data_IF_256125686180
#
_entry.id   IF_256125686180
#
_cell.length_a   1.000
_cell.length_b   1.000
_cell.length_c   1.000
_cell.angle_alpha   90.00
_cell.angle_beta   90.00
_cell.angle_gamma   90.00
#
_symmetry.space_group_name_H-M   'P 1'
#
loop_
_entity.id
_entity.type
_entity.pdbx_description
1 polymer ?
#
# COMPACT_ATOMS: atom_id res chain seq x y z
N UNK A 1 -14.35 21.60 -7.41
CA UNK A 1 -15.45 21.02 -7.52
C UNK A 1 -16.06 20.96 -8.62
N UNK A 2 -17.25 20.03 -8.92
CA UNK A 2 -17.71 19.73 -10.28
C UNK A 2 -18.29 20.76 -10.57
N UNK A 3 -18.42 20.65 -12.49
CA UNK A 3 -18.58 21.75 -13.08
C UNK A 3 -20.17 22.07 -12.91
N UNK A 4 -21.21 21.57 -12.23
CA UNK A 4 -22.57 21.88 -12.00
C UNK A 4 -22.65 22.34 -10.45
N UNK A 5 -21.63 22.49 -9.93
CA UNK A 5 -21.30 22.92 -8.28
C UNK A 5 -22.10 24.40 -7.76
N UNK A 6 -22.75 25.06 -7.59
CA UNK A 6 -23.07 26.11 -7.20
C UNK A 6 -22.39 27.23 -5.85
N UNK A 7 -20.79 27.92 -6.79
CA UNK A 7 -19.96 28.10 -5.58
C UNK A 7 -20.48 29.51 -4.65
N UNK A 8 -21.59 29.71 -4.81
CA UNK A 8 -21.96 30.56 -3.53
C UNK A 8 -22.98 29.97 -2.68
N UNK A 9 -23.44 28.69 -2.88
CA UNK A 9 -24.12 27.69 -2.10
C UNK A 9 -22.97 27.08 -0.78
N UNK A 10 -21.51 26.78 -1.96
CA UNK A 10 -20.42 26.18 -1.33
C UNK A 10 -20.02 27.20 -0.46
N UNK A 11 -19.37 28.21 -0.96
CA UNK A 11 -18.98 29.43 0.30
C UNK A 11 -20.20 29.45 0.87
N UNK A 12 -21.20 29.35 1.12
CA UNK A 12 -21.86 30.17 2.01
C UNK A 12 -21.72 28.69 3.12
N UNK A 13 -21.95 27.77 2.75
CA UNK A 13 -21.28 26.09 3.91
C UNK A 13 -20.29 26.51 4.42
N UNK A 14 -19.23 26.79 3.52
CA UNK A 14 -17.75 27.21 4.38
C UNK A 14 -17.79 28.15 5.48
N UNK A 15 -18.66 29.50 5.03
CA UNK A 15 -18.58 30.52 6.05
C UNK A 15 -19.19 29.72 6.99
N UNK A 16 -20.24 29.23 7.59
CA UNK A 16 -21.41 28.70 8.10
C UNK A 16 -20.54 27.90 8.99
N UNK A 17 -19.33 26.84 8.95
CA UNK A 17 -18.44 26.22 9.44
C UNK A 17 -17.21 26.35 10.01
N UNK A 18 -16.90 27.88 9.23
CA UNK A 18 -15.53 28.86 9.83
C UNK A 18 -16.54 29.28 11.06
N UNK A 19 -17.75 29.95 11.20
CA UNK A 19 -18.59 30.23 12.44
C UNK A 19 -18.72 29.71 13.23
N UNK A 20 -19.09 28.01 13.40
CA UNK A 20 -19.24 27.51 14.54
C UNK A 20 -17.88 26.94 14.70
N UNK A 21 -17.02 27.05 14.29
CA UNK A 21 -15.48 26.76 14.76
C UNK A 21 -15.09 27.94 15.46
N UNK A 22 -15.11 29.16 14.66
CA UNK A 22 -14.82 30.12 15.40
C UNK A 22 -15.07 30.11 17.31
N UNK A 23 -16.31 29.59 17.56
CA UNK A 23 -16.35 29.26 18.92
C UNK A 23 -15.82 28.67 19.66
N UNK A 24 -15.20 27.72 19.33
CA UNK A 24 -14.28 26.61 19.60
C UNK A 24 -12.55 27.37 19.93
N UNK A 25 -11.85 27.88 18.62
CA UNK A 25 -10.78 28.22 18.56
C UNK A 25 -10.41 29.66 17.42
N UNK A 26 -9.71 30.29 17.53
CA UNK A 26 -9.13 31.47 16.93
C UNK A 26 -8.33 31.07 15.35
N UNK A 27 -9.79 31.48 14.12
CA UNK A 27 -9.66 30.97 12.83
C UNK A 27 -8.57 32.02 12.23
N UNK A 28 -8.04 33.40 12.96
CA UNK A 28 -7.07 34.31 12.27
C UNK A 28 -7.83 35.08 11.24
N UNK A 29 -7.30 35.47 9.83
CA UNK A 29 -8.20 36.35 9.07
C UNK A 29 -9.11 36.05 8.60
N UNK A 30 -9.66 34.62 8.43
CA UNK A 30 -10.38 34.02 7.87
C UNK A 30 -11.28 34.76 6.35
N UNK A 31 -10.18 34.96 5.62
CA UNK A 31 -9.71 35.36 4.28
C UNK A 31 -10.07 34.23 3.27
N UNK A 32 -11.66 34.17 2.81
CA UNK A 32 -11.89 33.41 1.41
C UNK A 32 -11.55 33.98 0.39
N UNK A 33 -10.61 33.15 -0.42
CA UNK A 33 -10.88 33.87 -1.94
C UNK A 33 -11.28 32.78 -2.96
N UNK A 34 -12.05 32.94 -4.09
CA UNK A 34 -12.38 32.32 -5.27
C UNK A 34 -11.51 32.77 -6.21
N UNK A 35 -11.14 31.73 -7.04
CA UNK A 35 -10.79 31.56 -7.84
C UNK A 35 -11.13 30.66 -9.17
N UNK A 36 -10.97 30.93 -10.35
CA UNK A 36 -11.10 30.01 -11.46
C UNK A 36 -9.52 29.24 -11.91
N UNK A 37 -9.64 28.01 -11.71
CA UNK A 37 -8.11 27.43 -12.25
C UNK A 37 -8.65 26.41 -13.74
N UNK A 38 -8.16 27.24 -14.74
CA UNK A 38 -8.20 26.44 -16.06
C UNK A 38 -7.55 24.77 -15.78
N UNK A 39 -8.92 23.94 -16.23
CA UNK A 39 -8.86 22.54 -15.74
C UNK A 39 -8.10 21.58 -16.84
N UNK A 40 -7.17 22.57 -18.12
CA UNK A 40 -6.50 21.69 -18.71
C UNK A 40 -5.13 20.85 -18.23
N UNK A 41 -5.01 22.02 -17.72
CA UNK A 41 -3.60 21.58 -17.15
C UNK A 41 -3.28 20.94 -15.73
N UNK A 42 -3.83 20.71 -14.74
CA UNK A 42 -4.21 19.78 -14.07
C UNK A 42 -3.88 18.40 -13.76
N UNK A 43 -4.95 18.28 -14.79
CA UNK A 43 -5.56 16.27 -14.77
C UNK A 43 -4.35 15.79 -15.73
N UNK A 44 -3.45 16.28 -16.36
CA UNK A 44 -2.15 15.82 -16.88
C UNK A 44 -0.94 16.18 -16.35
N UNK A 45 -1.04 17.62 -16.07
CA UNK A 45 0.67 17.45 -15.59
C UNK A 45 1.48 17.15 -14.00
N UNK A 46 0.39 16.21 -13.35
CA UNK A 46 0.93 15.39 -12.06
C UNK A 46 1.62 14.21 -13.22
N UNK A 47 1.54 13.90 -14.24
CA UNK A 47 1.80 12.73 -14.49
C UNK A 47 3.12 12.72 -15.16
N UNK A 48 3.87 13.66 -15.24
CA UNK A 48 4.96 14.38 -15.30
C UNK A 48 5.96 14.40 -14.57
N UNK A 49 5.26 14.06 -13.04
CA UNK A 49 6.46 13.42 -12.04
C UNK A 49 6.35 12.11 -11.94
N UNK A 50 6.19 10.89 -12.62
CA UNK A 50 5.49 9.86 -12.78
C UNK A 50 6.73 9.25 -13.46
N UNK A 51 7.90 9.38 -13.42
CA UNK A 51 8.94 8.48 -14.09
C UNK A 51 9.36 7.24 -13.89
N UNK A 52 9.88 5.97 -15.21
CA UNK A 52 10.09 4.94 -14.95
C UNK A 52 10.62 4.76 -13.59
N UNK A 53 11.40 3.89 -13.10
CA UNK A 53 12.92 3.44 -12.14
C UNK A 53 12.64 1.79 -11.84
N UNK A 54 13.59 1.82 -11.35
CA UNK A 54 14.04 0.59 -11.42
C UNK A 54 14.09 0.02 -9.59
N UNK A 55 14.03 -1.10 -9.18
CA UNK A 55 14.36 -1.93 -7.99
C UNK A 55 14.60 -3.11 -8.69
N UNK A 56 16.18 -3.39 -8.35
CA UNK A 56 17.16 -4.15 -8.57
C UNK A 56 17.45 -4.50 -10.16
N UNK A 57 16.37 -5.91 -10.36
CA UNK A 57 15.91 -5.82 -11.85
C UNK A 57 14.47 -6.29 -12.17
N UNK A 58 13.95 -5.18 -11.94
CA UNK A 58 12.40 -5.03 -11.92
C UNK A 58 12.10 -3.20 -12.36
N UNK A 59 11.67 -3.08 -13.45
CA UNK A 59 11.21 -1.78 -13.82
C UNK A 59 9.83 -1.73 -13.31
N UNK A 60 9.85 -0.21 -12.87
CA UNK A 60 8.59 0.29 -12.59
C UNK A 60 7.80 1.40 -13.42
N UNK A 61 6.78 1.56 -14.05
CA UNK A 61 6.58 2.50 -14.57
C UNK A 61 5.01 2.81 -14.75
N UNK A 62 4.75 3.85 -15.01
CA UNK A 62 3.38 4.10 -15.41
C UNK A 62 2.81 3.41 -16.85
N UNK A 63 1.43 3.75 -17.29
CA UNK A 63 1.34 3.14 -18.25
C UNK A 63 1.18 3.67 -19.67
N UNK A 64 1.21 5.48 -19.27
CA UNK A 64 1.67 5.99 -20.47
C UNK A 64 3.20 6.42 -21.10
N UNK A 65 4.38 5.92 -20.03
CA UNK A 65 5.74 6.27 -20.09
C UNK A 65 6.37 5.02 -21.07
N UNK A 66 6.98 5.28 -21.55
CA UNK A 66 7.89 3.90 -22.58
C UNK A 66 8.98 3.14 -22.08
N UNK A 67 9.25 1.84 -22.14
CA UNK A 67 10.13 1.31 -21.73
C UNK A 67 11.92 1.70 -22.60
N UNK A 68 12.61 2.39 -21.42
CA UNK A 68 14.07 2.43 -21.76
C UNK A 68 14.70 1.66 -22.66
N UNK A 69 15.01 1.12 -23.84
CA UNK A 69 16.46 0.38 -24.36
C UNK A 69 17.00 -0.06 -23.75
N UNK A 70 17.58 0.42 -22.07
CA UNK A 70 18.62 -0.14 -21.31
C UNK A 70 17.55 -0.80 -19.95
N UNK A 71 16.70 -0.92 -20.04
CA UNK A 71 15.45 -1.65 -19.14
C UNK A 71 14.59 -2.95 -19.76
N UNK A 72 14.98 -2.76 -21.30
CA UNK A 72 13.97 -4.10 -21.78
C UNK A 72 13.77 -5.02 -21.66
N UNK A 73 15.39 -6.01 -20.74
CA UNK A 73 15.87 -7.38 -20.23
C UNK A 73 14.84 -7.36 -18.49
N UNK A 74 14.64 -6.16 -17.91
CA UNK A 74 13.93 -6.46 -16.54
C UNK A 74 12.67 -6.80 -16.40
N UNK A 75 11.97 -7.26 -15.37
CA UNK A 75 10.86 -7.80 -15.21
C UNK A 75 10.06 -6.09 -15.27
N UNK A 76 9.00 -5.84 -16.18
CA UNK A 76 8.03 -4.89 -15.92
C UNK A 76 6.66 -4.91 -15.42
N UNK A 77 6.64 -3.70 -14.64
CA UNK A 77 5.98 -3.69 -13.89
C UNK A 77 5.37 -2.29 -14.00
N UNK A 78 3.66 -2.35 -14.16
CA UNK A 78 2.68 -1.02 -14.98
C UNK A 78 1.60 -0.97 -13.51
N UNK A 79 1.95 0.57 -12.72
CA UNK A 79 1.73 0.93 -11.83
C UNK A 79 1.28 2.52 -12.24
N UNK A 80 -0.02 2.22 -12.58
CA UNK A 80 -0.73 3.91 -12.67
C UNK A 80 -0.99 4.16 -11.56
N UNK A 81 0.10 5.65 -11.37
CA UNK A 81 -0.73 6.24 -9.28
C UNK A 81 -2.44 6.69 -10.01
N UNK A 82 -3.32 6.34 -9.60
CA UNK A 82 -4.41 6.39 -9.00
C UNK A 82 -4.92 7.49 -7.83
N UNK A 83 -5.91 7.12 -7.16
CA UNK A 83 -6.55 7.50 -5.68
C UNK A 83 -5.80 6.74 -4.42
N UNK A 84 -5.32 5.79 -4.81
CA UNK A 84 -5.14 4.56 -3.80
C UNK A 84 -3.79 4.74 -3.86
N UNK A 85 -2.77 4.40 -2.70
CA UNK A 85 -1.35 4.93 -2.36
C UNK A 85 -0.48 3.35 -2.82
N UNK A 86 0.69 3.29 -3.21
CA UNK A 86 1.41 2.75 -3.38
C UNK A 86 1.78 2.59 -5.10
N UNK A 87 2.65 3.53 -5.59
CA UNK A 87 3.26 3.78 -7.00
C UNK A 87 4.91 2.86 -6.56
N UNK A 88 5.28 2.27 -5.77
CA UNK A 88 6.11 1.77 -5.81
C UNK A 88 7.75 2.38 -5.48
N UNK A 89 7.75 3.75 -5.93
CA UNK A 89 8.64 4.83 -5.97
C UNK A 89 9.61 5.05 -4.55
N UNK A 90 8.17 4.71 -3.20
CA UNK A 90 9.09 4.50 -1.76
C UNK A 90 9.48 3.76 -1.56
N UNK A 91 10.68 4.41 -0.89
CA UNK A 91 11.93 3.05 -0.09
C UNK A 91 11.17 1.74 0.61
N UNK A 92 10.46 2.05 1.77
CA UNK A 92 9.37 0.84 2.09
C UNK A 92 8.96 -0.17 1.44
N UNK A 93 8.60 0.75 -0.11
CA UNK A 93 7.73 0.16 -0.78
C UNK A 93 9.16 -1.51 -1.63
N UNK A 94 10.43 -0.38 -1.93
CA UNK A 94 10.95 -1.19 -2.12
C UNK A 94 11.56 -2.24 -1.29
N UNK A 95 11.80 -2.52 -0.21
CA UNK A 95 12.37 -2.46 0.96
C UNK A 95 11.44 -4.34 0.73
N UNK A 96 10.17 -4.23 1.04
CA UNK A 96 8.95 -5.19 0.81
C UNK A 96 9.31 -5.80 -0.45
N UNK A 97 9.56 -5.34 -1.54
CA UNK A 97 9.95 -6.03 -3.04
C UNK A 97 11.14 -6.81 -2.85
N UNK A 98 12.01 -6.14 -2.24
CA UNK A 98 13.07 -6.79 -1.99
C UNK A 98 13.20 -8.34 -0.88
N UNK A 99 12.06 -8.55 -0.32
CA UNK A 99 12.16 -9.90 1.08
C UNK A 99 10.96 -10.49 0.25
N UNK A 100 9.79 -9.99 -0.29
CA UNK A 100 9.24 -10.48 -0.79
C UNK A 100 9.76 -11.65 -1.97
N UNK A 101 10.73 -10.81 -2.88
CA UNK A 101 11.15 -11.63 -3.78
C UNK A 101 11.91 -12.96 -3.31
N UNK A 102 13.12 -12.72 -2.31
CA UNK A 102 13.54 -14.14 -1.25
C UNK A 102 12.62 -14.81 -0.95
N UNK A 103 11.74 -14.50 -0.83
CA UNK A 103 11.08 -16.00 0.10
C UNK A 103 9.47 -16.68 -0.80
N UNK A 104 9.20 -15.70 -2.04
CA UNK A 104 8.60 -16.46 -2.92
C UNK A 104 9.17 -17.52 -3.76
N UNK A 105 8.24 -18.39 -3.47
CA UNK A 105 8.24 -20.25 -4.45
C UNK A 105 7.17 -20.13 -5.49
N UNK A 106 6.96 -21.17 -6.05
CA UNK A 106 5.78 -21.60 -7.12
C UNK A 106 4.81 -21.34 -6.11
N UNK A 107 4.90 -22.29 -5.03
CA UNK A 107 3.42 -22.36 -4.39
C UNK A 107 2.84 -21.56 -3.45
N UNK A 108 3.86 -20.68 -3.44
CA UNK A 108 3.33 -19.24 -1.94
C UNK A 108 2.10 -18.75 -2.20
N UNK A 109 1.65 -18.80 -1.46
CA UNK A 109 0.06 -18.08 -1.15
C UNK A 109 0.61 -16.87 -0.58
N UNK A 110 0.02 -15.19 -0.70
CA UNK A 110 0.60 -14.09 0.15
C UNK A 110 -0.85 -13.75 0.28
N UNK A 111 -0.91 -12.87 1.55
CA UNK A 111 -1.64 -11.75 2.29
C UNK A 111 -0.62 -10.27 2.27
N UNK A 112 -1.43 -9.33 1.58
CA UNK A 112 -1.11 -8.01 1.28
C UNK A 112 -1.93 -7.21 2.03
N UNK A 113 -1.78 -6.95 3.13
CA UNK A 113 -2.60 -5.83 4.54
C UNK A 113 -2.04 -4.81 4.21
N UNK A 114 -2.90 -4.18 3.71
CA UNK A 114 -3.18 -2.27 3.24
C UNK A 114 -2.52 -2.55 2.11
N UNK A 115 -2.96 -3.03 0.71
CA UNK A 115 -2.85 -3.56 -0.23
C UNK A 115 -2.81 -2.25 -1.33
N UNK A 116 -3.08 -1.14 -0.96
CA UNK A 116 -3.59 0.07 -1.84
C UNK A 116 -3.57 0.02 -3.51
N UNK A 117 -2.51 0.28 -4.14
CA UNK A 117 -2.35 -0.38 -5.67
C UNK A 117 -2.13 -1.86 -6.15
N UNK A 118 -2.17 -2.77 -4.95
CA UNK A 118 -2.08 -4.58 -5.27
C UNK A 118 -0.25 -4.25 -5.95
N UNK A 119 0.17 -3.38 -5.61
CA UNK A 119 1.99 -3.84 -6.31
C UNK A 119 2.59 -4.87 -5.75
N UNK A 120 2.16 -4.91 -4.38
CA UNK A 120 3.00 -5.93 -3.07
C UNK A 120 2.69 -7.42 -3.26
N UNK A 121 1.39 -7.76 -3.78
CA UNK A 121 0.74 -8.47 -4.17
C UNK A 121 0.65 -9.03 -5.78
N UNK A 122 0.87 -7.94 -6.86
CA UNK A 122 1.12 -8.13 -8.31
C UNK A 122 2.82 -8.91 -8.07
N UNK A 123 3.11 -8.28 -7.58
CA UNK A 123 5.33 -8.30 -7.83
C UNK A 123 5.29 -9.85 -7.12
N UNK A 124 4.45 -10.11 -6.11
CA UNK A 124 4.61 -11.63 -5.97
C UNK A 124 4.30 -12.45 -6.65
N UNK A 125 2.97 -12.27 -7.20
CA UNK A 125 2.53 -13.34 -8.50
C UNK A 125 3.41 -13.11 -10.04
N UNK A 126 3.86 -12.20 -10.35
CA UNK A 126 5.58 -11.93 -11.10
C UNK A 126 6.40 -12.71 -10.74
N UNK A 127 6.96 -12.97 -9.74
CA UNK A 127 7.80 -14.05 -9.01
C UNK A 127 7.74 -15.32 -8.89
N UNK A 128 6.54 -16.07 -9.27
CA UNK A 128 5.93 -16.62 -9.57
C UNK A 128 4.84 -17.04 -8.58
N UNK A 129 4.55 -16.39 -7.38
CA UNK A 129 3.75 -16.75 -6.56
C UNK A 129 2.22 -17.66 -6.96
N UNK A 130 1.69 -18.43 -6.62
CA UNK A 130 0.48 -19.14 -6.25
C UNK A 130 -0.77 -18.51 -6.72
N UNK A 131 -0.52 -17.36 -5.59
CA UNK A 131 -2.31 -16.62 -5.11
C UNK A 131 -1.68 -15.57 -4.19
N UNK A 132 -2.58 -14.63 -4.53
CA UNK A 132 -2.66 -13.07 -3.48
C UNK A 132 -3.97 -13.13 -3.12
N UNK A 133 -3.93 -12.52 -1.85
CA UNK A 133 -5.18 -11.86 -1.32
C UNK A 133 -4.63 -10.60 -0.68
N UNK A 134 -5.65 -9.46 -1.29
CA UNK A 134 -5.62 -8.42 -0.43
C UNK A 134 -6.21 -7.72 0.83
N UNK A 135 -6.06 -7.13 1.68
CA UNK A 135 -7.05 -6.17 2.40
C UNK A 135 -6.80 -4.58 2.36
N UNK A 136 -7.58 -3.61 2.50
CA UNK A 136 -7.61 -2.48 2.50
C UNK A 136 -8.42 -1.93 3.42
N UNK A 137 -8.64 -0.82 4.09
CA UNK A 137 -9.76 0.28 4.52
C UNK A 137 -10.69 1.16 3.48
N UNK A 138 -9.77 1.27 2.50
CA UNK A 138 -10.05 2.31 1.30
C UNK A 138 -10.75 1.36 0.00
N UNK A 139 -12.34 1.50 -0.07
CA UNK A 139 -12.41 1.28 -1.05
C UNK A 139 -12.08 1.30 -2.68
N UNK A 140 -10.86 2.64 -2.61
CA UNK A 140 -10.75 2.79 -3.94
C UNK A 140 -9.31 1.52 -4.19
N UNK A 141 -8.85 0.60 -3.28
CA UNK A 141 -8.30 0.00 -3.28
C UNK A 141 -8.67 -1.10 -4.37
N UNK A 142 -9.93 -1.82 -3.72
CA UNK A 142 -10.36 -2.69 -5.01
C UNK A 142 -10.17 -2.31 -6.60
N UNK A 143 -10.80 -0.89 -6.66
CA UNK A 143 -10.37 -0.74 -8.53
C UNK A 143 -9.33 -0.47 -8.62
N UNK A 144 -8.29 0.45 -7.95
CA UNK A 144 -7.13 0.76 -8.34
C UNK A 144 -6.12 -0.89 -8.59
N UNK A 145 -6.67 -1.63 -7.99
CA UNK A 145 -5.46 -2.96 -8.07
C UNK A 145 -6.59 -3.92 -9.15
N UNK A 146 -7.23 -3.79 -9.24
CA UNK A 146 -8.28 -4.62 -10.44
C UNK A 146 -7.36 -3.89 -12.00
N UNK A 147 -7.04 -2.30 -11.77
CA UNK A 147 -6.98 -1.77 -12.87
C UNK A 147 -5.63 -2.10 -13.26
N UNK A 148 -4.79 -1.78 -12.18
CA UNK A 148 -3.08 -2.57 -12.67
C UNK A 148 -2.84 -3.89 -12.87
N UNK A 149 -3.63 -4.79 -12.16
CA UNK A 149 -3.79 -6.30 -12.89
C UNK A 149 -3.77 -6.30 -13.98
N UNK A 150 -4.87 -5.76 -14.15
CA UNK A 150 -5.39 -5.86 -16.02
C UNK A 150 -3.88 -5.10 -16.77
N UNK A 151 -3.41 -4.24 -16.42
CA UNK A 151 -2.42 -3.90 -17.45
C UNK A 151 -1.48 -4.28 -17.08
N UNK A 152 -1.02 -4.80 -16.14
CA UNK A 152 0.15 -5.83 -16.00
C UNK A 152 -0.06 -7.67 -16.57
N UNK A 153 -0.86 -7.75 -17.19
CA UNK A 153 -1.83 -9.36 -18.00
C UNK A 153 -1.95 -10.16 -16.68
N UNK A 154 -2.65 -9.76 -15.41
CA UNK A 154 -2.72 -10.89 -13.97
C UNK A 154 -4.13 -11.24 -14.14
N UNK A 155 -4.50 -12.32 -13.97
CA UNK A 155 -6.08 -12.93 -13.82
C UNK A 155 -6.45 -11.87 -12.94
N UNK A 156 -7.65 -12.00 -12.39
CA UNK A 156 -8.30 -11.42 -11.69
C UNK A 156 -8.65 -12.95 -10.49
N UNK A 157 -8.72 -14.00 -11.16
CA UNK A 157 -8.63 -15.06 -10.60
C UNK A 157 -7.68 -15.43 -9.53
N UNK A 158 -6.28 -14.97 -9.79
CA UNK A 158 -5.14 -14.86 -9.02
C UNK A 158 -5.40 -13.89 -7.84
N UNK A 159 -5.57 -13.50 -7.89
CA UNK A 159 -5.50 -12.07 -6.95
C UNK A 159 -6.81 -11.38 -6.63
N UNK A 160 -7.11 -11.39 -4.79
CA UNK A 160 -8.70 -11.15 -4.64
C UNK A 160 -8.22 -10.55 -3.99
N UNK A 161 -9.06 -9.08 -3.36
CA UNK A 161 -9.27 -8.09 -2.97
C UNK A 161 -10.76 -8.44 -1.70
N UNK A 162 -10.25 -7.37 -0.49
CA UNK A 162 -11.43 -7.43 0.45
C UNK A 162 -10.94 -6.18 1.09
N UNK A 163 -12.03 -5.66 0.82
CA UNK A 163 -12.17 -4.21 2.35
C UNK A 163 -12.90 -4.76 3.51
N UNK A 164 -12.02 -4.25 4.56
CA UNK A 164 -12.29 -4.30 5.96
C UNK A 164 -11.11 -3.94 6.85
N UNK A 165 -11.15 -3.76 8.04
CA UNK A 165 -10.21 -3.90 8.99
C UNK A 165 -9.65 -4.96 9.37
N UNK A 166 -8.91 -6.02 9.34
CA UNK A 166 -8.32 -7.34 9.62
C UNK A 166 -8.40 -7.59 10.98
N UNK A 167 -7.44 -5.90 11.67
CA UNK A 167 -7.36 -6.46 13.11
C UNK A 167 -8.42 -6.06 14.19
N UNK A 168 -9.06 -5.70 13.56
CA UNK A 168 -10.71 -5.25 14.51
C UNK A 168 -11.76 -6.10 13.93
N UNK A 169 -12.33 -6.85 13.06
CA UNK A 169 -13.20 -6.76 11.89
C UNK A 169 -12.94 -8.63 11.84
N UNK A 170 -14.09 -9.48 12.88
CA UNK A 170 -13.71 -11.39 13.00
C UNK A 170 -14.18 -11.55 11.47
N UNK A 171 -15.07 -11.25 11.19
CA UNK A 171 -15.54 -11.37 9.72
C UNK A 171 -14.47 -11.31 8.66
N UNK A 172 -13.80 -10.07 8.36
CA UNK A 172 -12.67 -9.83 7.48
C UNK A 172 -11.56 -11.12 8.26
N UNK A 173 -11.29 -11.05 9.20
CA UNK A 173 -10.41 -12.29 9.55
C UNK A 173 -10.73 -13.67 8.88
N UNK A 174 -12.27 -14.39 8.94
CA UNK A 174 -12.66 -15.38 8.94
C UNK A 174 -12.33 -15.71 7.52
N UNK A 175 -12.90 -14.70 6.23
CA UNK A 175 -13.01 -14.57 5.06
C UNK A 175 -11.43 -14.77 4.51
N UNK A 176 -10.05 -14.07 5.15
CA UNK A 176 -9.04 -14.08 4.65
C UNK A 176 -8.82 -15.61 4.86
N UNK A 177 -8.82 -15.87 6.41
CA UNK A 177 -8.69 -17.11 6.92
C UNK A 177 -7.22 -17.55 7.29
N UNK A 178 -7.29 -18.49 8.07
CA UNK A 178 -5.93 -18.88 9.29
C UNK A 178 -5.05 -19.83 8.23
N UNK A 179 -3.69 -19.76 8.62
CA UNK A 179 -3.40 -21.17 9.01
C UNK A 179 -2.71 -21.05 7.13
N UNK A 180 -3.19 -19.96 6.08
CA UNK A 180 -3.05 -20.12 4.81
C UNK A 180 -2.15 -19.67 3.93
N UNK A 181 -1.56 -18.76 4.95
CA UNK A 181 -0.13 -17.45 3.74
C UNK A 181 1.20 -18.19 3.95
N UNK A 182 2.21 -17.94 3.26
CA UNK A 182 3.37 -18.34 3.00
C UNK A 182 4.15 -17.17 3.86
N UNK A 183 3.89 -16.29 2.85
CA UNK A 183 3.80 -14.42 3.39
C UNK A 183 2.77 -13.95 3.73
N UNK A 184 3.08 -12.79 4.60
CA UNK A 184 2.01 -11.82 5.14
C UNK A 184 3.16 -10.61 4.98
N UNK A 185 2.81 -9.69 4.16
CA UNK A 185 2.99 -8.38 3.46
C UNK A 185 2.40 -7.35 4.43
N UNK A 186 3.02 -6.55 4.98
CA UNK A 186 1.79 -4.88 5.63
C UNK A 186 2.77 -4.00 5.64
N UNK A 187 2.62 -3.41 4.75
CA UNK A 187 4.02 -1.77 4.20
C UNK A 187 2.34 -0.43 4.88
N UNK A 188 2.77 -0.47 5.87
CA UNK A 188 1.94 0.65 6.70
C UNK A 188 2.48 1.32 8.01
N UNK A 189 1.90 2.38 8.44
CA UNK A 189 2.35 2.76 9.54
C UNK A 189 2.94 1.93 10.80
N UNK A 190 4.13 2.14 11.50
CA UNK A 190 4.04 1.21 12.97
C UNK A 190 3.52 1.29 13.35
N UNK A 191 2.89 2.15 14.40
CA UNK A 191 1.69 1.91 15.35
C UNK A 191 0.91 1.13 14.99
N UNK A 192 -0.11 1.02 13.61
CA UNK A 192 -0.44 -0.01 13.27
C UNK A 192 -0.47 -1.12 13.23
N UNK A 193 0.89 -1.78 13.06
CA UNK A 193 1.84 -2.94 12.90
C UNK A 193 1.91 -3.15 13.90
N UNK A 194 2.37 -2.69 15.40
CA UNK A 194 1.76 -3.02 16.26
C UNK A 194 0.74 -3.75 16.41
N UNK A 195 -0.23 -3.21 16.39
CA UNK A 195 -1.95 -3.79 16.36
C UNK A 195 -1.78 -5.04 15.84
N UNK A 196 -1.23 -4.82 14.67
CA UNK A 196 -1.90 -6.17 13.52
C UNK A 196 -1.08 -7.00 14.20
N UNK A 197 0.34 -7.15 14.33
CA UNK A 197 0.80 -8.26 14.35
C UNK A 197 0.63 -9.47 15.21
N UNK A 198 0.11 -8.90 16.75
CA UNK A 198 -0.75 -10.25 17.19
C UNK A 198 -2.10 -11.19 16.24
N UNK A 199 -2.39 -10.34 15.92
CA UNK A 199 -3.46 -10.71 14.89
C UNK A 199 -2.98 -11.72 13.73
N UNK A 200 -2.04 -11.01 13.19
CA UNK A 200 -1.82 -11.70 11.55
C UNK A 200 -0.89 -12.83 12.00
N UNK A 201 -0.45 -13.04 13.06
CA UNK A 201 0.59 -14.73 13.16
C UNK A 201 -1.11 -15.84 13.30
N UNK A 202 -2.32 -15.21 13.18
CA UNK A 202 -3.22 -16.09 13.04
C UNK A 202 -3.32 -16.91 11.43
N UNK A 203 -2.96 -15.67 10.83
CA UNK A 203 -3.05 -16.27 9.08
C UNK A 203 -2.28 -17.17 8.34
N UNK A 204 -0.86 -16.71 9.23
CA UNK A 204 0.28 -17.42 8.72
C UNK A 204 0.07 -18.58 9.12
N UNK A 205 1.18 -19.48 7.95
CA UNK A 205 0.85 -20.90 8.39
C UNK A 205 2.37 -21.22 8.91
N UNK A 206 2.74 -22.53 9.59
CA UNK A 206 4.21 -22.38 10.17
C UNK A 206 5.18 -22.56 9.62
N UNK A 207 5.98 -21.24 10.01
CA UNK A 207 7.21 -21.17 9.05
C UNK A 207 6.94 -20.54 7.84
N UNK A 208 6.03 -19.73 8.20
CA UNK A 208 5.23 -18.68 7.34
C UNK A 208 6.44 -17.22 7.37
N UNK A 209 6.67 -16.78 6.60
CA UNK A 209 7.11 -14.94 6.68
C UNK A 209 5.88 -14.39 7.06
N UNK A 210 6.37 -13.17 7.92
CA UNK A 210 6.00 -12.10 8.16
C UNK A 210 7.00 -10.76 7.49
N UNK A 211 6.26 -9.60 6.50
CA UNK A 211 7.42 -9.19 6.01
C UNK A 211 6.35 -7.51 6.27
N UNK A 212 7.66 -6.51 7.23
CA UNK A 212 6.80 -5.22 7.51
C UNK A 212 7.58 -4.19 7.12
N UNK A 213 6.95 -3.42 6.83
CA UNK A 213 7.75 -1.84 6.34
C UNK A 213 6.48 -0.95 6.53
N UNK A 214 7.11 0.70 6.38
CA UNK A 214 6.24 1.68 6.59
C UNK A 214 7.12 2.18 8.27
N UNK A 215 8.31 1.95 8.52
CA UNK A 215 8.92 2.13 10.09
C UNK A 215 9.46 3.06 9.46
N UNK A 216 9.77 4.25 10.41
CA UNK A 216 10.90 4.89 10.48
C UNK A 216 11.73 4.22 11.89
N UNK A 217 13.09 4.78 11.23
CA UNK A 217 14.21 4.29 12.23
C UNK A 217 14.00 4.65 13.74
N UNK A 218 13.21 5.57 14.56
CA UNK A 218 13.03 6.11 15.72
C UNK A 218 11.72 4.88 16.09
N UNK A 219 11.24 4.03 15.45
CA UNK A 219 9.80 3.23 15.39
C UNK A 219 10.28 1.37 15.75
N UNK A 220 11.66 1.45 14.77
CA UNK A 220 12.53 0.17 15.07
C UNK A 220 11.75 -1.10 15.97
N UNK A 221 12.53 -0.57 17.14
CA UNK A 221 12.44 -1.34 18.13
C UNK A 221 11.06 -1.51 19.09
N UNK A 222 10.12 -0.67 18.81
CA UNK A 222 8.64 -0.94 18.96
C UNK A 222 8.32 -1.82 18.16
N UNK A 223 8.86 -2.06 16.78
CA UNK A 223 8.06 -3.07 15.90
C UNK A 223 8.62 -4.20 16.14
N UNK A 224 10.00 -4.44 16.18
CA UNK A 224 10.59 -5.74 16.64
C UNK A 224 9.93 -6.13 17.48
N UNK A 225 9.73 -5.45 18.89
CA UNK A 225 9.52 -5.85 19.98
C UNK A 225 8.25 -6.50 20.00
N UNK A 226 7.48 -5.87 19.79
CA UNK A 226 6.06 -6.50 18.82
C UNK A 226 5.69 -7.81 18.30
N UNK A 227 6.63 -7.61 17.41
CA UNK A 227 6.86 -9.30 16.10
C UNK A 227 7.85 -9.89 17.48
N UNK A 228 8.70 -10.39 18.05
CA UNK A 228 9.34 -10.99 19.47
C UNK A 228 8.10 -11.22 20.03
N UNK A 229 6.79 -10.88 20.61
CA UNK A 229 6.14 -10.59 21.42
C UNK A 229 4.93 -11.26 21.16
N UNK A 230 4.47 -11.61 19.70
CA UNK A 230 3.23 -11.78 19.26
C UNK A 230 4.39 -13.69 18.96
N UNK A 231 5.38 -14.17 19.38
CA UNK A 231 6.30 -15.01 18.96
C UNK A 231 6.95 -15.21 18.34
N UNK A 232 6.66 -14.76 16.80
CA UNK A 232 7.47 -14.83 15.41
C UNK A 232 9.37 -14.19 15.95
N UNK A 233 9.95 -14.96 15.29
CA UNK A 233 11.27 -15.20 15.35
C UNK A 233 11.62 -13.85 14.46
N UNK A 234 12.11 -12.94 14.38
CA UNK A 234 13.02 -11.89 13.31
C UNK A 234 14.39 -12.71 12.80
N UNK A 235 14.43 -12.60 11.30
CA UNK A 235 15.11 -13.45 10.47
C UNK A 235 16.09 -11.75 10.14
N UNK A 236 15.61 -10.53 9.39
CA UNK A 236 16.37 -9.79 9.23
C UNK A 236 15.58 -8.23 9.56
N UNK A 237 16.68 -7.38 9.78
CA UNK A 237 16.40 -5.80 9.62
C UNK A 237 16.97 -5.34 8.63
N UNK A 238 16.11 -4.62 7.54
CA UNK A 238 16.94 -3.79 6.45
C UNK A 238 16.76 -2.58 6.61
N UNK A 239 17.63 -1.63 5.95
CA UNK A 239 17.33 -0.17 5.73
C UNK A 239 17.20 -0.11 4.47
N UNK A 240 16.91 1.44 4.13
CA UNK A 240 16.69 2.33 3.08
C UNK A 240 16.94 3.93 3.24
N UNK A 241 17.56 4.31 3.35
CA UNK A 241 17.48 5.74 4.15
C UNK A 241 17.33 5.90 5.54
N UNK A 242 16.06 6.51 5.99
CA UNK A 242 15.17 6.94 7.27
C UNK A 242 14.73 5.46 7.77
N UNK A 243 13.85 4.62 6.53
CA UNK A 243 12.91 3.56 6.81
C UNK A 243 13.65 1.98 6.80
N UNK A 244 13.09 1.24 7.49
CA UNK A 244 13.03 -0.35 8.17
C UNK A 244 12.06 -1.03 7.51
N UNK A 245 12.92 -2.68 7.14
CA UNK A 245 11.82 -3.39 6.82
C UNK A 245 12.17 -4.26 7.89
N UNK A 246 11.29 -5.18 8.32
CA UNK A 246 11.24 -6.09 9.78
C UNK A 246 10.95 -7.64 8.91
N UNK A 247 11.62 -8.66 8.53
CA UNK A 247 11.06 -9.53 8.24
C UNK A 247 11.73 -10.97 9.11
N UNK A 248 10.24 -11.05 9.95
CA UNK A 248 10.12 -12.64 10.51
C UNK A 248 9.51 -13.62 10.28
N UNK A 249 9.71 -14.50 11.06
CA UNK A 249 9.50 -16.44 10.96
C UNK A 249 8.35 -16.66 11.76
N UNK A 250 7.35 -17.38 11.71
CA UNK A 250 6.71 -18.00 12.58
C UNK A 250 7.14 -19.26 12.62
N UNK A 251 7.29 -19.35 14.03
CA UNK A 251 7.85 -20.97 14.57
C UNK A 251 6.69 -21.90 14.31
N UNK A 252 6.97 -23.07 14.43
CA UNK A 252 6.66 -24.35 13.94
C UNK A 252 5.85 -24.44 15.00
#
# INVERSE_FOLDING_TARGET
LDDDADAEEILKKVEEGLDELSLFTNLGARTITSGETEDKDWINNWKQYFKPFTVDHILIKPTWETVPEEHKDKLLVQIDPGTAFGTGMHETTQLCIRQIRKYTTPETTILDVGCGSGILGMLALKFGAKYSVGTDLDPCAIEATYENMEVNGISKEMYEVMIGNIIDDKDVQDKVGYGKYDIVVANILADVLVALTPVIVDQLKDGGIYITSGIIDDKEETVVEAVKAAGLEVLEVTYQGEWVSVTARKNG
#
